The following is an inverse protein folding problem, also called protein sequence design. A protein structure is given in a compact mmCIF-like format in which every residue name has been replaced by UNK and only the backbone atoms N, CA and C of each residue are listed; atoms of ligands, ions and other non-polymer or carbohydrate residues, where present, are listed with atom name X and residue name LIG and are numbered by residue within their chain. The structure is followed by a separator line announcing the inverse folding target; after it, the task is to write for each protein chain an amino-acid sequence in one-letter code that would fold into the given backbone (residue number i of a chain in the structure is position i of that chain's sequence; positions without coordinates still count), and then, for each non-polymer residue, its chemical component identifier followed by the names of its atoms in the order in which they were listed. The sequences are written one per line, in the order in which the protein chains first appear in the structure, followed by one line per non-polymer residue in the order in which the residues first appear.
data_IF_536728569088
#
_entry.id   IF_536728569088
#
_cell.length_a   1.000
_cell.length_b   1.000
_cell.length_c   1.000
_cell.angle_alpha   90.00
_cell.angle_beta   90.00
_cell.angle_gamma   90.00
#
_symmetry.space_group_name_H-M   'P 1'
#
loop_
_entity.id
_entity.type
_entity.pdbx_description
1 polymer ?
#
# COMPACT_ATOMS: atom_id res chain seq x y z
N UNK A 1 5.43 -15.20 4.95
CA UNK A 1 4.28 -15.10 4.10
C UNK A 1 2.68 -15.64 4.06
N UNK A 2 1.72 -14.84 3.33
CA UNK A 2 0.27 -15.55 3.35
C UNK A 2 0.03 -14.80 1.97
N UNK A 3 -0.89 -15.48 1.57
CA UNK A 3 -1.88 -15.48 -0.08
C UNK A 3 -3.30 -15.07 0.64
N UNK A 4 -4.06 -14.36 -0.47
CA UNK A 4 -5.50 -14.23 -0.48
C UNK A 4 -5.96 -14.32 -2.00
N UNK A 5 -6.93 -15.12 -2.11
CA UNK A 5 -7.78 -15.00 -3.16
C UNK A 5 -8.68 -14.03 -3.56
N UNK A 6 -8.38 -12.93 -4.52
CA UNK A 6 -9.51 -11.77 -4.54
C UNK A 6 -10.69 -12.27 -5.13
N UNK A 7 -11.08 -13.29 -5.74
CA UNK A 7 -11.93 -14.12 -6.20
C UNK A 7 -13.20 -14.60 -4.86
N UNK A 8 -12.57 -14.80 -4.06
CA UNK A 8 -13.31 -14.70 -2.63
C UNK A 8 -13.71 -13.85 -1.87
N UNK A 9 -13.40 -13.06 -2.23
CA UNK A 9 -14.60 -11.39 -1.49
C UNK A 9 -13.23 -10.35 -1.56
N UNK A 10 -13.68 -9.37 -1.19
CA UNK A 10 -13.12 -8.11 -0.73
C UNK A 10 -11.99 -8.27 0.93
N UNK A 11 -10.41 -8.60 0.93
CA UNK A 11 -10.16 -9.14 1.77
C UNK A 11 -10.51 -8.05 2.81
N UNK A 12 -11.00 -7.27 3.50
CA UNK A 12 -11.34 -6.61 4.63
C UNK A 12 -11.77 -7.42 5.86
N UNK A 13 -10.86 -7.02 6.87
CA UNK A 13 -11.15 -8.38 8.11
C UNK A 13 -12.81 -7.89 8.59
N UNK A 14 -13.27 -9.01 9.03
CA UNK A 14 -14.47 -9.11 9.69
C UNK A 14 -14.31 -9.33 11.22
N UNK A 15 -13.83 -10.11 11.83
CA UNK A 15 -13.71 -10.27 13.04
C UNK A 15 -12.76 -8.62 13.82
N UNK A 16 -13.05 -7.67 13.07
CA UNK A 16 -13.22 -6.42 14.02
C UNK A 16 -13.36 -5.38 12.84
N UNK A 17 -14.06 -4.08 13.17
CA UNK A 17 -14.44 -2.97 12.08
C UNK A 17 -13.22 -2.63 11.73
N UNK A 18 -12.70 -2.12 10.31
CA UNK A 18 -11.88 -1.59 10.10
C UNK A 18 -12.52 -0.50 8.98
N UNK A 19 -11.46 0.66 9.16
CA UNK A 19 -11.81 1.91 8.21
C UNK A 19 -11.54 2.06 7.35
N UNK A 20 -12.16 1.15 5.85
CA UNK A 20 -12.11 1.05 4.54
C UNK A 20 -11.76 2.90 3.83
N UNK A 21 -12.78 3.69 4.66
CA UNK A 21 -12.49 4.81 3.88
C UNK A 21 -11.64 5.51 4.14
N UNK A 22 -10.54 5.63 5.23
CA UNK A 22 -9.27 5.99 5.30
C UNK A 22 -8.43 5.25 4.50
N UNK A 23 -8.64 4.02 4.77
CA UNK A 23 -7.52 3.40 3.66
C UNK A 23 -7.66 3.67 2.38
N UNK A 24 -9.04 4.18 1.46
CA UNK A 24 -9.13 4.28 0.43
C UNK A 24 -8.23 6.02 -0.20
N UNK A 25 -8.63 6.30 0.58
CA UNK A 25 -8.40 8.21 0.62
C UNK A 25 -6.90 7.99 1.00
N UNK A 26 -6.13 7.11 1.84
CA UNK A 26 -4.80 7.16 1.93
C UNK A 26 -4.17 6.24 0.19
N UNK A 27 -4.95 5.36 -0.24
CA UNK A 27 -4.60 4.53 -1.42
C UNK A 27 -4.35 5.75 -2.71
N UNK A 28 -5.57 6.43 -2.35
CA UNK A 28 -5.91 8.00 -3.48
C UNK A 28 -4.87 8.75 -3.37
N UNK A 29 -4.22 8.77 -2.24
CA UNK A 29 -3.05 10.23 -1.83
C UNK A 29 -1.39 9.15 -2.40
N UNK A 30 -1.42 8.08 -2.45
CA UNK A 30 -0.35 7.63 -2.72
C UNK A 30 -0.45 7.75 -4.14
N UNK A 31 -1.55 7.29 -5.16
CA UNK A 31 -1.65 7.36 -6.41
C UNK A 31 -1.29 8.89 -7.03
N UNK A 32 -1.61 9.55 -6.27
CA UNK A 32 -1.85 11.27 -6.63
C UNK A 32 -0.58 11.84 -7.09
N UNK A 33 0.82 11.30 -6.54
CA UNK A 33 1.83 11.40 -6.34
C UNK A 33 2.09 12.71 -5.08
N UNK A 34 1.47 13.24 -4.56
CA UNK A 34 1.22 14.10 -3.56
C UNK A 34 2.21 14.06 -2.28
N UNK A 35 3.23 14.63 -2.00
CA UNK A 35 4.16 14.75 -0.74
C UNK A 35 3.54 15.70 0.51
N UNK A 36 2.37 15.84 0.24
CA UNK A 36 1.94 17.32 1.29
C UNK A 36 0.79 16.31 2.00
N UNK A 37 0.35 16.24 3.08
CA UNK A 37 -0.69 15.93 4.20
C UNK A 37 -1.86 16.75 4.20
N UNK A 38 -1.67 17.91 3.35
CA UNK A 38 -2.79 18.80 3.47
C UNK A 38 -4.25 18.27 2.89
N UNK A 39 -4.54 17.49 1.81
CA UNK A 39 -5.97 16.62 1.82
C UNK A 39 -5.90 15.77 2.55
N UNK A 40 -4.84 14.93 2.54
CA UNK A 40 -4.70 13.48 3.63
C UNK A 40 -5.55 14.28 5.41
N UNK A 41 -5.08 14.92 5.41
CA UNK A 41 -5.53 15.92 6.89
C UNK A 41 -6.65 16.44 7.43
N UNK A 42 -7.67 16.15 5.73
CA UNK A 42 -9.05 16.36 5.84
C UNK A 42 -10.14 15.22 6.37
N UNK A 43 -9.04 14.40 6.23
CA UNK A 43 -10.17 13.20 6.25
C UNK A 43 -9.60 11.89 7.23
N UNK A 44 -8.10 12.09 7.50
CA UNK A 44 -7.25 11.31 8.61
C UNK A 44 -5.85 12.38 9.44
N UNK A 45 -5.94 11.86 10.87
CA UNK A 45 -4.56 12.68 11.36
C UNK A 45 -3.30 11.27 11.72
N UNK A 46 -3.72 10.69 11.02
CA UNK A 46 -2.54 9.22 11.26
C UNK A 46 -0.69 9.80 10.65
N UNK A 47 -1.29 10.85 9.90
CA UNK A 47 0.28 10.88 9.07
C UNK A 47 0.86 12.62 9.93
N UNK A 48 0.30 13.08 10.80
CA UNK A 48 0.39 14.39 11.83
C UNK A 48 1.63 14.23 11.97
N UNK A 49 2.02 12.81 12.59
CA UNK A 49 3.14 12.40 13.33
C UNK A 49 4.31 12.81 12.87
N UNK A 50 4.06 12.07 11.66
CA UNK A 50 5.40 12.01 10.75
C UNK A 50 6.00 12.87 9.51
N UNK A 51 4.98 13.97 9.39
CA UNK A 51 5.24 15.01 8.78
C UNK A 51 6.07 16.39 9.73
N UNK A 52 6.86 17.27 8.65
CA UNK A 52 7.50 18.12 9.57
C UNK A 52 6.21 19.62 9.52
N UNK A 53 6.83 20.55 9.92
CA UNK A 53 6.20 21.66 10.39
C UNK A 53 5.28 21.92 9.51
N UNK A 54 5.75 22.16 8.20
CA UNK A 54 4.94 22.75 7.16
C UNK A 54 4.03 21.95 6.71
N UNK A 55 4.06 20.34 6.67
CA UNK A 55 3.26 19.44 6.36
C UNK A 55 3.59 18.43 5.44
N UNK A 56 5.26 18.97 5.15
CA UNK A 56 5.80 17.73 4.30
C UNK A 56 5.92 16.68 4.76
N UNK A 57 6.07 15.59 3.70
CA UNK A 57 6.39 14.33 4.00
C UNK A 57 7.39 13.38 2.83
N UNK A 58 8.54 14.26 2.88
CA UNK A 58 9.49 14.05 1.90
C UNK A 58 10.01 12.51 1.46
N UNK A 59 9.25 11.68 2.42
CA UNK A 59 9.16 10.03 2.25
C UNK A 59 7.99 9.52 2.02
N UNK A 60 6.84 10.64 1.81
CA UNK A 60 5.79 9.73 1.20
C UNK A 60 5.83 8.75 0.33
N UNK A 61 5.44 7.56 0.38
CA UNK A 61 5.15 6.29 -1.05
C UNK A 61 4.62 6.85 -2.32
N UNK A 62 3.97 8.07 -2.10
CA UNK A 62 2.68 8.33 -3.65
C UNK A 62 4.31 9.28 -4.44
N UNK A 63 5.06 10.11 -3.54
CA UNK A 63 6.20 10.19 -4.00
C UNK A 63 6.93 9.54 -5.73
N UNK A 64 7.18 8.65 -4.51
CA UNK A 64 8.01 6.81 -4.86
C UNK A 64 7.55 6.03 -5.77
N UNK A 65 6.18 6.22 -5.79
CA UNK A 65 5.16 5.56 -6.63
C UNK A 65 5.27 5.97 -8.13
N UNK A 66 4.59 7.73 -8.11
CA UNK A 66 4.21 8.07 -9.59
C UNK A 66 5.66 9.44 -9.55
N UNK A 67 6.60 9.92 -9.18
CA UNK A 67 7.82 10.52 -9.03
C UNK A 67 8.83 10.54 -8.47
N UNK A 68 9.12 9.14 -8.49
CA UNK A 68 10.73 8.38 -8.36
C UNK A 68 11.77 9.10 -8.48
N UNK A 69 12.53 9.47 -7.69
CA UNK A 69 14.04 10.55 -8.22
C UNK A 69 14.78 9.83 -8.36
N UNK A 70 15.02 9.91 -10.06
CA UNK A 70 16.41 9.35 -10.82
C UNK A 70 17.01 10.26 -11.40
N UNK A 71 18.16 9.52 -11.19
CA UNK A 71 19.46 10.62 -11.50
C UNK A 71 19.66 10.48 -12.81
N UNK A 72 19.44 11.36 -13.98
CA UNK A 72 19.71 10.91 -15.53
C UNK A 72 20.94 10.75 -15.52
N UNK A 73 21.52 9.38 -15.63
CA UNK A 73 22.88 9.07 -16.36
C UNK A 73 23.05 9.17 -18.08
N UNK A 74 23.78 9.44 -18.62
CA UNK A 74 24.00 8.86 -19.66
C UNK A 74 24.87 7.84 -19.80
N UNK A 75 24.17 6.72 -19.62
CA UNK A 75 24.44 5.32 -19.34
C UNK A 75 25.81 4.62 -18.90
N UNK A 76 25.94 3.77 -18.05
CA UNK A 76 27.01 3.03 -17.93
C UNK A 76 28.33 3.81 -17.05
N UNK A 77 27.97 5.59 -17.28
CA UNK A 77 29.11 6.39 -16.56
C UNK A 77 29.43 5.51 -15.58
N UNK A 78 30.56 5.93 -14.72
CA UNK A 78 31.26 5.87 -13.32
C UNK A 78 30.48 6.85 -12.64
N UNK A 79 29.91 6.33 -11.64
CA UNK A 79 29.58 7.62 -10.05
C UNK A 79 30.17 8.89 -10.69
N UNK A 80 29.74 9.73 -10.77
CA UNK A 80 30.26 11.38 -10.93
C UNK A 80 31.13 11.17 -9.80
N UNK A 81 32.77 12.08 -9.97
CA UNK A 81 33.80 12.18 -9.64
C UNK A 81 33.42 12.98 -8.45
N UNK A 82 33.62 13.18 -7.23
CA UNK A 82 33.58 14.35 -6.59
C UNK A 82 34.10 15.76 -6.84
N UNK A 83 33.31 16.60 -7.20
CA UNK A 83 33.02 17.85 -7.64
C UNK A 83 32.94 17.81 -8.70
N UNK A 84 31.87 17.31 -9.54
CA UNK A 84 31.21 17.27 -10.97
C UNK A 84 29.99 17.63 -10.34
N UNK A 85 29.07 18.68 -11.22
CA UNK A 85 27.68 19.29 -11.03
C UNK A 85 26.92 17.87 -11.00
N UNK A 86 25.80 17.74 -9.95
CA UNK A 86 24.99 16.85 -9.80
C UNK A 86 23.86 16.75 -11.05
N UNK A 87 23.69 15.95 -11.71
CA UNK A 87 23.19 15.00 -12.83
C UNK A 87 22.12 15.65 -12.85
N UNK A 88 21.16 15.87 -13.46
CA UNK A 88 19.77 16.21 -13.65
C UNK A 88 19.18 15.23 -13.01
N UNK A 89 17.89 15.59 -12.16
CA UNK A 89 17.30 14.31 -11.82
C UNK A 89 16.01 14.25 -12.92
N UNK A 90 15.52 13.58 -13.45
CA UNK A 90 14.10 12.45 -13.76
C UNK A 90 13.33 12.01 -12.59
N UNK A 91 11.94 12.26 -12.77
CA UNK A 91 10.89 11.96 -12.25
C UNK A 91 10.39 10.41 -12.63
N UNK A 92 10.51 9.53 -12.03
CA UNK A 92 9.83 8.00 -13.04
C UNK A 92 8.55 7.54 -12.20
N UNK A 93 7.48 7.72 -13.29
CA UNK A 93 6.09 6.88 -12.63
C UNK A 93 5.90 5.58 -12.62
N UNK A 94 6.33 4.74 -12.08
CA UNK A 94 6.58 3.97 -11.73
C UNK A 94 4.99 2.93 -11.62
N UNK A 95 3.91 3.23 -11.74
CA UNK A 95 2.91 2.82 -11.61
C UNK A 95 2.18 2.75 -13.30
N UNK A 96 2.69 4.71 -13.88
CA UNK A 96 2.37 3.90 -14.93
C UNK A 96 3.47 3.31 -15.95
N UNK A 97 4.47 3.27 -15.48
CA UNK A 97 5.03 2.13 -16.28
C UNK A 97 4.53 0.60 -15.98
N UNK A 98 3.77 0.18 -14.78
CA UNK A 98 3.41 -1.04 -14.98
C UNK A 98 2.42 -1.47 -15.73
N UNK A 99 1.27 -0.46 -15.61
CA UNK A 99 0.36 -0.31 -16.84
C UNK A 99 0.33 -0.28 -18.10
N UNK A 100 1.43 0.33 -18.50
CA UNK A 100 2.35 0.23 -20.22
C UNK A 100 2.22 -0.95 -20.58
N UNK A 101 3.87 -0.95 -19.38
CA UNK A 101 4.31 -2.87 -19.50
C UNK A 101 3.07 -4.10 -19.49
N UNK A 102 2.10 -4.10 -18.81
CA UNK A 102 1.29 -5.30 -18.80
C UNK A 102 0.24 -5.13 -20.19
N UNK A 103 0.04 -3.71 -20.48
CA UNK A 103 -0.22 -3.73 -21.85
C UNK A 103 0.26 -4.01 -22.80
N UNK A 104 1.68 -3.88 -23.26
CA UNK A 104 2.57 -4.28 -24.11
C UNK A 104 2.96 -5.69 -24.26
N UNK A 105 3.18 -6.42 -22.50
CA UNK A 105 3.63 -7.27 -22.86
C UNK A 105 3.41 -7.98 -20.97
N UNK A 106 2.22 -8.30 -21.36
CA UNK A 106 1.54 -8.73 -19.79
C UNK A 106 2.06 -10.01 -19.14
N UNK A 107 3.34 -10.58 -19.86
CA UNK A 107 3.90 -11.71 -18.92
C UNK A 107 5.07 -11.33 -18.64
N UNK A 108 5.64 -9.78 -18.64
CA UNK A 108 6.91 -8.87 -18.17
C UNK A 108 7.11 -9.35 -16.53
N UNK A 109 8.33 -9.61 -16.36
CA UNK A 109 8.87 -9.77 -14.78
C UNK A 109 9.63 -9.19 -14.44
N UNK A 110 8.99 -7.88 -14.91
CA UNK A 110 9.43 -6.38 -14.35
C UNK A 110 8.50 -5.56 -14.04
N UNK A 111 7.16 -5.93 -13.47
CA UNK A 111 6.33 -5.17 -13.12
C UNK A 111 6.40 -4.94 -11.54
N UNK A 112 7.52 -4.28 -11.39
CA UNK A 112 7.70 -3.79 -9.75
C UNK A 112 7.83 -2.50 -9.77
N UNK A 113 7.30 -1.79 -8.77
CA UNK A 113 7.13 -0.46 -8.08
C UNK A 113 8.15 -1.04 -6.48
N UNK A 114 8.86 0.05 -6.16
CA UNK A 114 9.80 0.38 -5.01
C UNK A 114 9.58 1.84 -4.44
N UNK A 115 9.55 1.88 -3.30
CA UNK A 115 9.27 3.06 -2.25
C UNK A 115 10.76 3.13 -1.92
N UNK A 116 11.40 2.22 -1.53
CA UNK A 116 12.75 1.98 -0.88
C UNK A 116 13.67 2.96 -1.25
N UNK A 117 14.04 4.45 -1.49
CA UNK A 117 15.51 5.17 -1.61
C UNK A 117 16.15 5.35 -0.46
N UNK A 118 17.17 4.55 -0.82
CA UNK A 118 18.52 4.60 0.69
C UNK A 118 18.71 5.83 1.54
N UNK A 119 19.00 7.33 0.83
CA UNK A 119 19.40 8.63 1.09
C UNK A 119 18.21 8.96 2.16
N UNK A 120 16.93 8.76 1.13
CA UNK A 120 15.63 9.50 2.10
C UNK A 120 15.61 8.63 3.45
N UNK A 121 15.58 7.18 3.67
CA UNK A 121 15.27 6.15 4.47
C UNK A 121 16.33 6.57 5.68
N UNK A 122 17.69 7.04 5.41
CA UNK A 122 18.46 7.26 6.07
C UNK A 122 18.19 8.32 7.23
N UNK A 123 17.38 9.39 6.58
CA UNK A 123 17.00 11.02 7.30
C UNK A 123 15.68 10.70 7.76
N UNK A 124 15.06 9.88 7.41
CA UNK A 124 13.36 9.31 7.69
C UNK A 124 12.91 9.09 9.03
N UNK A 125 11.34 10.22 9.65
CA UNK A 125 11.18 9.68 10.44
C UNK A 125 10.04 8.34 10.05
N UNK A 126 9.59 8.26 8.89
CA UNK A 126 9.34 7.12 9.10
C UNK A 126 9.34 6.46 7.29
N UNK A 127 10.55 5.65 7.55
CA UNK A 127 11.03 5.52 6.17
C UNK A 127 9.70 4.43 5.46
N UNK A 128 9.61 4.13 4.92
CA UNK A 128 8.36 3.17 3.83
C UNK A 128 8.23 1.40 4.23
N UNK A 129 7.37 1.33 5.13
CA UNK A 129 7.40 -0.25 5.63
C UNK A 129 6.87 -1.01 4.61
N UNK A 130 5.67 -0.90 3.68
CA UNK A 130 5.89 -1.76 2.48
C UNK A 130 6.29 -1.18 1.25
N UNK A 131 8.10 -1.16 1.18
CA UNK A 131 8.90 -0.91 0.75
C UNK A 131 8.83 -1.25 -0.55
N UNK A 132 8.60 -2.62 -1.05
CA UNK A 132 8.55 -3.03 -2.66
C UNK A 132 7.31 -4.09 -2.46
N UNK A 133 6.99 -3.65 -3.85
CA UNK A 133 5.48 -5.05 -4.58
C UNK A 133 5.72 -4.83 -6.01
N UNK A 134 5.50 -6.27 -6.10
CA UNK A 134 5.62 -6.86 -7.74
C UNK A 134 3.81 -7.03 -8.17
N UNK A 135 3.97 -7.33 -9.35
CA UNK A 135 2.49 -7.89 -10.32
C UNK A 135 2.85 -8.99 -11.34
N UNK A 136 2.11 -9.46 -11.19
CA UNK A 136 2.67 -10.54 -12.54
C UNK A 136 0.99 -10.80 -12.92
N UNK A 137 0.92 -11.49 -14.34
CA UNK A 137 -0.28 -12.01 -14.91
C UNK A 137 -0.12 -13.37 -15.10
N UNK A 138 -1.23 -13.86 -14.48
CA UNK A 138 -1.29 -15.43 -14.95
C UNK A 138 -2.26 -15.81 -16.20
N UNK A 139 -1.77 -16.70 -17.13
CA UNK A 139 -2.69 -17.31 -18.06
C UNK A 139 -3.64 -17.96 -17.72
N UNK A 140 -4.56 -18.10 -18.61
CA UNK A 140 -5.61 -19.39 -18.67
C UNK A 140 -5.09 -20.82 -19.24
N UNK A 141 -5.96 -21.19 -19.48
CA UNK A 141 -5.86 -22.68 -19.77
C UNK A 141 -5.33 -22.83 -21.28
N UNK A 142 -5.69 -21.68 -21.88
CA UNK A 142 -5.38 -21.43 -23.61
C UNK A 142 -4.15 -20.21 -23.45
N UNK A 143 -3.16 -20.57 -22.49
CA UNK A 143 -1.67 -19.74 -22.21
C UNK A 143 -2.07 -17.77 -22.67
N UNK A 144 -3.83 -17.16 -22.48
CA UNK A 144 -3.39 -16.20 -23.27
C UNK A 144 -3.78 -15.50 -21.49
N UNK A 145 -3.53 -13.67 -21.24
CA UNK A 145 -3.17 -12.90 -19.95
C UNK A 145 -4.81 -13.38 -18.96
N UNK A 146 -4.99 -13.92 -17.93
CA UNK A 146 -6.06 -13.68 -17.60
C UNK A 146 -6.25 -12.94 -16.01
N UNK A 147 -5.25 -13.13 -14.84
CA UNK A 147 -5.73 -12.92 -13.81
C UNK A 147 -4.12 -11.94 -13.31
N UNK A 148 -4.54 -10.44 -12.89
CA UNK A 148 -3.34 -10.16 -12.31
C UNK A 148 -3.29 -10.14 -10.86
N UNK A 149 -2.00 -10.77 -9.99
CA UNK A 149 -1.60 -10.89 -9.17
C UNK A 149 -0.68 -9.74 -8.22
N UNK A 150 -0.65 -10.02 -6.91
CA UNK A 150 -0.03 -8.61 -6.34
C UNK A 150 1.04 -9.42 -5.63
N UNK A 151 2.35 -9.17 -5.34
CA UNK A 151 3.19 -9.87 -4.03
C UNK A 151 3.77 -8.43 -3.44
N UNK A 152 2.89 -7.69 -2.39
CA UNK A 152 3.53 -7.13 -1.11
C UNK A 152 4.75 -7.95 -0.16
N UNK A 153 6.30 -7.10 0.10
CA UNK A 153 6.71 -6.96 0.53
C UNK A 153 6.88 -5.69 1.69
N UNK A 154 6.56 -6.11 2.67
CA UNK A 154 6.94 -5.14 3.86
C UNK A 154 8.00 -5.65 4.77
N UNK A 155 8.72 -4.32 5.21
CA UNK A 155 9.91 -4.51 5.86
C UNK A 155 9.47 -4.80 7.81
N UNK A 156 8.80 -4.22 8.59
CA UNK A 156 7.54 -4.01 9.22
C UNK A 156 6.08 -3.61 9.31
N UNK A 157 5.47 -4.79 10.27
CA UNK A 157 4.22 -4.76 9.82
C UNK A 157 3.31 -4.80 11.23
N UNK A 158 2.81 -3.86 12.10
CA UNK A 158 2.18 -3.94 13.07
C UNK A 158 0.96 -4.95 12.43
N UNK A 159 0.70 -5.87 13.31
CA UNK A 159 -0.48 -7.05 13.07
C UNK A 159 -1.93 -6.44 13.25
N UNK A 160 -1.87 -5.63 14.35
CA UNK A 160 -3.47 -5.04 14.89
C UNK A 160 -3.92 -3.77 14.13
N UNK A 161 -3.01 -2.86 13.62
CA UNK A 161 -2.91 -1.61 13.12
C UNK A 161 -2.95 -1.73 11.18
N UNK A 162 -1.37 -2.06 11.07
CA UNK A 162 -0.81 -2.03 9.64
C UNK A 162 -1.28 -2.79 8.87
N UNK A 163 -1.12 -4.21 9.08
CA UNK A 163 -1.29 -5.39 8.13
C UNK A 163 -2.71 -5.20 8.01
N UNK A 164 -4.15 -5.06 8.39
CA UNK A 164 -4.73 -5.14 7.34
C UNK A 164 -5.11 -3.88 6.77
N UNK A 165 -4.84 -2.75 7.24
CA UNK A 165 -5.03 -2.01 6.52
C UNK A 165 -4.11 -1.77 5.14
N UNK A 166 -2.61 -2.19 5.02
CA UNK A 166 -2.42 -2.80 3.98
C UNK A 166 -2.63 -3.73 3.11
N UNK A 167 -3.09 -4.78 3.66
CA UNK A 167 -4.26 -5.68 3.02
C UNK A 167 -5.14 -5.24 1.95
N UNK A 168 -5.74 -3.86 2.43
CA UNK A 168 -7.23 -3.94 1.97
C UNK A 168 -6.59 -2.74 0.97
N UNK A 169 -5.65 -1.78 0.81
CA UNK A 169 -5.02 -1.02 0.04
C UNK A 169 -4.35 -1.84 -1.26
N UNK A 170 -3.51 -3.17 -0.66
CA UNK A 170 -2.99 -3.50 -1.98
C UNK A 170 -4.17 -4.48 -2.68
N UNK A 171 -5.62 -4.53 -2.16
CA UNK A 171 -6.30 -5.77 -2.56
C UNK A 171 -6.61 -4.77 -3.88
N UNK A 172 -6.90 -3.43 -2.95
CA UNK A 172 -7.84 -2.11 -3.55
C UNK A 172 -7.16 -1.73 -5.16
N UNK A 173 -5.85 -1.16 -4.95
CA UNK A 173 -4.43 -1.28 -6.23
C UNK A 173 -4.64 -2.23 -7.24
N UNK A 174 -4.69 -3.98 -6.66
CA UNK A 174 -4.74 -4.85 -7.52
C UNK A 174 -6.06 -4.63 -8.27
N UNK A 175 -6.71 -4.55 -8.08
CA UNK A 175 -8.38 -4.67 -8.55
C UNK A 175 -8.55 -3.09 -9.65
N UNK A 176 -7.95 -2.22 -9.11
CA UNK A 176 -8.00 -0.96 -9.81
C UNK A 176 -7.29 -1.21 -11.18
N UNK A 177 -5.86 -1.70 -11.17
CA UNK A 177 -4.89 -2.02 -12.19
C UNK A 177 -5.60 -3.10 -12.98
N UNK A 178 -6.17 -4.35 -12.26
CA UNK A 178 -6.42 -5.02 -13.06
C UNK A 178 -8.03 -5.02 -14.51
N UNK A 179 -8.72 -3.35 -13.29
CA UNK A 179 -9.67 -3.46 -14.46
C UNK A 179 -9.03 -2.15 -15.58
N UNK A 180 -8.07 -1.23 -15.23
CA UNK A 180 -7.29 -0.83 -16.63
C UNK A 180 -6.66 -1.30 -17.32
N UNK A 181 -6.38 -2.88 -17.03
CA UNK A 181 -6.07 -3.85 -18.10
C UNK A 181 -6.99 -4.63 -18.92
N UNK A 182 -7.95 -4.68 -18.24
CA UNK A 182 -8.87 -5.42 -18.43
C UNK A 182 -8.64 -6.74 -18.48
N UNK A 183 -7.89 -7.14 -17.04
CA UNK A 183 -7.88 -8.75 -16.57
C UNK A 183 -8.90 -9.03 -15.77
N UNK A 184 -9.02 -10.22 -15.26
CA UNK A 184 -9.50 -10.54 -13.81
C UNK A 184 -8.42 -10.43 -12.67
N UNK A 185 -9.34 -10.31 -11.28
CA UNK A 185 -8.25 -10.23 -9.97
C UNK A 185 -7.87 -11.53 -9.62
N UNK A 186 -6.69 -11.77 -9.24
CA UNK A 186 -5.80 -12.49 -9.07
C UNK A 186 -5.93 -12.69 -7.40
N UNK A 187 -4.94 -12.93 -7.13
CA UNK A 187 -4.32 -12.86 -5.75
C UNK A 187 -3.51 -11.89 -5.13
N UNK A 188 -3.45 -11.80 -4.05
CA UNK A 188 -2.60 -10.57 -2.81
C UNK A 188 -1.81 -11.86 -1.93
N UNK A 189 -0.08 -11.67 -2.67
CA UNK A 189 0.29 -12.17 -1.52
C UNK A 189 1.52 -10.86 -0.55
N UNK A 190 1.51 -11.73 0.80
CA UNK A 190 1.99 -10.64 1.62
C UNK A 190 2.94 -11.02 2.35
N UNK A 191 4.48 -10.87 1.79
CA UNK A 191 5.25 -11.03 2.89
C UNK A 191 5.87 -10.08 4.35
N UNK A 192 5.78 -10.30 5.09
CA UNK A 192 6.11 -9.64 6.33
C UNK A 192 7.18 -9.63 7.13
N UNK A 193 8.33 -9.19 7.02
CA UNK A 193 10.12 -9.18 7.48
C UNK A 193 9.82 -9.57 9.37
N UNK A 194 9.52 -7.90 9.60
CA UNK A 194 9.37 -8.04 10.64
C UNK A 194 7.77 -8.31 11.11
N UNK A 195 7.40 -8.99 11.68
CA UNK A 195 5.44 -9.28 11.93
C UNK A 195 5.44 -9.17 13.42
N UNK A 196 4.71 -7.91 13.89
CA UNK A 196 4.78 -7.56 15.48
C UNK A 196 3.57 -7.33 16.01
N UNK A 197 3.03 -7.75 17.73
CA UNK A 197 2.40 -7.29 18.21
C UNK A 197 3.12 -5.77 18.90
N UNK A 198 2.43 -4.46 19.26
CA UNK A 198 3.04 -3.99 20.15
C UNK A 198 2.44 -4.47 21.86
N UNK A 199 3.55 -4.41 22.50
CA UNK A 199 3.15 -5.07 23.83
C UNK A 199 3.62 -4.12 25.05
N UNK A 200 3.04 -3.65 26.37
CA UNK A 200 3.29 -2.87 27.08
C UNK A 200 3.21 -3.21 28.30
N UNK A 201 3.51 -3.00 29.42
CA UNK A 201 3.27 -3.36 30.94
C UNK A 201 2.32 -2.48 31.35
N UNK A 202 1.09 -3.41 31.94
CA UNK A 202 -0.09 -2.33 32.43
C UNK A 202 -0.14 -1.43 33.67
N UNK A 203 1.42 -0.83 33.94
CA UNK A 203 1.28 0.23 34.98
C UNK A 203 2.57 1.02 34.35
N UNK A 204 2.56 1.05 33.70
CA UNK A 204 3.43 2.16 32.44
C UNK A 204 3.24 3.15 31.87
N UNK A 205 3.88 4.06 31.66
CA UNK A 205 2.97 5.08 30.56
C UNK A 205 2.75 4.71 29.39
N UNK A 206 3.59 3.55 28.93
CA UNK A 206 3.25 2.88 27.28
C UNK A 206 1.97 1.95 27.65
N UNK A 207 0.77 1.75 28.71
CA UNK A 207 0.06 0.51 28.85
C UNK A 207 -0.96 1.02 27.54
N UNK A 208 -1.04 2.15 26.79
CA UNK A 208 -2.12 2.64 25.73
C UNK A 208 -1.98 2.16 24.82
N UNK A 209 -0.58 1.66 24.22
CA UNK A 209 -0.05 0.80 23.42
C UNK A 209 -0.15 -0.52 23.71
N UNK A 210 -0.69 -0.98 24.83
CA UNK A 210 -0.48 -2.51 24.69
C UNK A 210 -1.45 -2.72 23.48
N UNK A 211 -1.41 -3.87 22.70
CA UNK A 211 -2.42 -4.49 22.18
C UNK A 211 -2.69 -6.09 22.15
N UNK A 212 -2.12 -6.57 22.81
CA UNK A 212 -1.94 -8.23 23.28
C UNK A 212 -3.89 -8.57 23.98
N UNK A 213 -4.35 -7.55 24.44
CA UNK A 213 -5.72 -7.92 25.03
C UNK A 213 -6.46 -7.64 23.80
N UNK A 214 -6.50 -6.84 23.17
CA UNK A 214 -7.62 -6.27 22.22
C UNK A 214 -7.50 -7.69 21.43
N UNK A 215 -5.89 -8.30 20.42
CA UNK A 215 -5.92 -9.01 19.87
C UNK A 215 -6.40 -10.78 20.25
N UNK A 216 -6.32 -10.54 21.45
CA UNK A 216 -6.77 -11.59 22.16
C UNK A 216 -8.70 -11.99 22.41
N UNK A 217 -9.22 -10.82 22.26
CA UNK A 217 -10.62 -10.52 22.62
C UNK A 217 -11.10 -10.84 21.34
N UNK A 218 -9.98 -10.08 19.73
CA UNK A 218 -10.25 -10.50 18.17
C UNK A 218 -10.05 -11.97 17.40
N UNK A 219 -9.15 -12.89 18.60
CA UNK A 219 -8.89 -14.16 18.46
C UNK A 219 -10.40 -14.87 18.80
N UNK A 220 -11.27 -14.82 19.20
CA UNK A 220 -12.53 -14.89 19.99
C UNK A 220 -14.10 -15.09 18.91
N UNK A 221 -13.64 -13.91 18.23
CA UNK A 221 -14.55 -13.98 17.49
C UNK A 221 -14.24 -14.29 15.98
N UNK A 222 -15.26 -15.49 15.61
CA UNK A 222 -15.55 -16.04 14.41
C UNK A 222 -15.61 -14.74 12.88
N UNK A 223 -15.03 -15.41 12.12
CA UNK A 223 -14.63 -15.08 11.08
C UNK A 223 -16.28 -14.89 10.13
N UNK A 224 -16.93 -13.53 9.91
CA UNK A 224 -18.13 -13.71 8.89
C UNK A 224 -17.61 -13.14 7.52
N UNK A 225 -18.84 -13.24 6.71
CA UNK A 225 -18.58 -13.22 5.63
C UNK A 225 -18.00 -11.57 4.80
N UNK A 226 -16.97 -12.15 3.68
CA UNK A 226 -16.47 -11.32 3.44
C UNK A 226 -17.24 -9.72 2.62
N UNK A 227 -16.74 -8.45 2.71
CA UNK A 227 -17.52 -7.63 2.05
C UNK A 227 -17.28 -7.92 0.13
N UNK A 228 -18.01 -7.24 -0.52
CA UNK A 228 -17.98 -6.67 -2.08
C UNK A 228 -16.37 -5.47 -1.90
N UNK A 229 -16.04 -4.82 -2.70
CA UNK A 229 -15.70 -4.09 -3.69
C UNK A 229 -16.29 -3.73 -5.17
N UNK A 230 -16.73 -2.68 -5.55
CA UNK A 230 -17.15 -2.20 -6.61
C UNK A 230 -16.65 -0.83 -7.13
N UNK A 231 -16.21 -0.91 -8.03
CA UNK A 231 -15.34 0.31 -8.33
C UNK A 231 -15.75 0.67 -9.97
N UNK A 232 -16.16 1.82 -10.20
CA UNK A 232 -16.53 2.66 -11.50
C UNK A 232 -15.68 2.54 -12.65
N UNK A 233 -16.78 2.21 -13.58
CA UNK A 233 -15.76 2.13 -14.97
C UNK A 233 -15.33 3.25 -15.70
N UNK A 234 -14.21 3.79 -14.35
CA UNK A 234 -13.60 5.24 -15.51
C UNK A 234 -11.95 4.78 -15.34
N UNK A 235 -11.02 5.75 -16.33
CA UNK A 235 -9.54 5.27 -16.24
C UNK A 235 -8.76 6.00 -14.90
N UNK A 236 -8.27 4.99 -14.91
CA UNK A 236 -7.29 4.55 -13.59
C UNK A 236 -7.04 5.83 -13.31
N UNK A 237 -6.42 6.87 -13.65
CA UNK A 237 -6.12 8.19 -13.56
C UNK A 237 -6.86 9.18 -13.34
N UNK A 238 -8.74 8.83 -13.62
CA UNK A 238 -9.61 9.70 -13.28
C UNK A 238 -10.63 9.12 -11.95
N UNK A 239 -9.92 7.98 -11.43
CA UNK A 239 -11.04 7.46 -10.20
C UNK A 239 -10.75 8.55 -9.21
N UNK A 240 -12.02 8.89 -8.15
CA UNK A 240 -12.19 9.59 -6.82
C UNK A 240 -12.87 8.18 -6.16
N UNK A 241 -12.44 8.98 -5.45
CA UNK A 241 -13.17 8.57 -3.61
C UNK A 241 -15.07 7.77 -3.81
N UNK A 242 -15.94 8.73 -4.46
CA UNK A 242 -17.08 8.45 -4.75
C UNK A 242 -17.39 7.23 -5.83
N UNK A 243 -16.01 6.70 -6.73
CA UNK A 243 -16.12 5.81 -7.13
C UNK A 243 -16.12 4.24 -6.86
N UNK A 244 -15.90 4.08 -5.30
CA UNK A 244 -15.63 3.33 -4.72
C UNK A 244 -16.68 2.81 -3.67
N UNK A 245 -17.44 1.19 -3.82
CA UNK A 245 -18.82 0.77 -3.00
C UNK A 245 -18.18 -0.13 -2.41
N UNK A 246 -18.07 0.10 -1.25
CA UNK A 246 -18.25 -1.47 -0.07
C UNK A 246 -19.55 -1.60 0.24
N UNK A 247 -20.05 -3.05 -0.49
CA UNK A 247 -20.72 -3.69 -0.15
C UNK A 247 -20.98 -4.82 0.70
N UNK A 248 -21.96 -5.22 1.25
CA UNK A 248 -22.30 -6.15 2.44
C UNK A 248 -21.10 -6.43 3.72
N UNK A 249 -20.50 -5.36 4.14
CA UNK A 249 -19.50 -5.34 5.01
C UNK A 249 -20.09 -5.09 6.41
N UNK A 250 -20.32 -6.54 6.84
CA UNK A 250 -21.12 -6.62 8.29
C UNK A 250 -19.97 -7.08 9.31
N UNK A 251 -18.97 -5.99 9.76
CA UNK A 251 -17.89 -6.87 10.56
C UNK A 251 -18.08 -7.29 11.96
N UNK A 252 -17.78 -7.57 13.34
CA UNK A 252 -17.72 -7.49 14.42
C UNK A 252 -17.57 -5.86 14.80
N UNK A 253 -18.19 -5.63 16.10
CA UNK A 253 -17.28 -4.28 16.56
C UNK A 253 -15.69 -4.05 16.47
N UNK A 254 -15.91 -2.70 16.31
CA UNK A 254 -14.20 -2.47 15.94
C UNK A 254 -13.61 -2.66 17.86
N UNK A 255 -12.26 -3.01 17.34
CA UNK A 255 -11.65 -2.92 18.67
C UNK A 255 -10.16 -1.66 18.66
N UNK A 256 -10.13 -0.95 20.10
CA UNK A 256 -9.38 0.16 19.63
C UNK A 256 -7.98 -0.41 20.10
N UNK A 257 -6.82 0.04 18.97
CA UNK A 257 -5.51 -0.29 19.20
C UNK A 257 -5.05 1.43 19.13
N UNK A 258 -4.24 1.89 19.68
CA UNK A 258 -3.83 2.91 19.61
C UNK A 258 -2.08 2.83 18.69
N UNK A 259 -1.75 3.38 18.11
CA UNK A 259 -0.32 3.85 16.95
C UNK A 259 0.19 4.30 17.91
N UNK A 260 1.74 3.53 17.99
CA UNK A 260 2.75 3.60 18.35
C UNK A 260 3.53 4.96 17.61
N UNK A 261 4.12 6.18 17.90
CA UNK A 261 4.86 7.41 17.42
C UNK A 261 5.82 7.23 18.03
#
# INVERSE_FOLDING_TARGET
FYKVNLADGFPLLTTKKVNFNACLHELLWYLSGDDHIRNLRKVTKIWDAWADEKGDLETAYGRYWRRFPHPVQKSHAPVAQTGEAAAPVQEIDQIQCVIDEIKRNPFSRRLVVVAWEPGNAEVSKLPPCHYSFAFNVSPDETGKPRRLNCHLTQRSGDIALGIPFNLACYATLTQMLAQEVGLEIGTVAHTIIDAHIYTADANSTMAAYDHAAGLREQLNRAPRPLPKLTIAKKPFNELTFEDFKLENYDPHPAIQFKVAV
#
